data_IF_583956810307
#
_entry.id   IF_583956810307
#
_cell.length_a   1.000
_cell.length_b   1.000
_cell.length_c   1.000
_cell.angle_alpha   90.00
_cell.angle_beta   90.00
_cell.angle_gamma   90.00
#
_symmetry.space_group_name_H-M   'P 1'
#
loop_
_entity.id
_entity.type
_entity.pdbx_description
1 polymer ?
#
# COMPACT_ATOMS: atom_id res chain seq x y z
N UNK A 1 -50.29 -16.25 -45.28
CA UNK A 1 -50.08 -15.08 -44.47
C UNK A 1 -50.10 -15.66 -43.08
N UNK A 2 -49.39 -15.29 -42.27
CA UNK A 2 -49.47 -15.96 -40.72
C UNK A 2 -48.70 -15.24 -40.06
N UNK A 3 -49.69 -15.10 -39.23
CA UNK A 3 -49.12 -14.52 -37.42
C UNK A 3 -50.09 -15.33 -36.42
N UNK A 4 -49.04 -15.70 -36.16
CA UNK A 4 -49.03 -16.63 -34.19
C UNK A 4 -49.03 -15.61 -33.49
N UNK A 5 -49.76 -15.17 -32.44
CA UNK A 5 -48.99 -14.66 -31.09
C UNK A 5 -49.49 -15.13 -29.98
N UNK A 6 -48.79 -16.34 -29.68
CA UNK A 6 -48.77 -17.05 -28.40
C UNK A 6 -48.21 -16.46 -26.96
N UNK A 7 -48.92 -15.91 -26.17
CA UNK A 7 -48.40 -15.10 -24.77
C UNK A 7 -47.63 -16.44 -23.61
N UNK A 8 -46.34 -16.10 -23.13
CA UNK A 8 -46.03 -17.04 -22.03
C UNK A 8 -46.70 -17.05 -20.75
N UNK A 9 -46.85 -18.49 -19.91
CA UNK A 9 -47.60 -18.68 -18.72
C UNK A 9 -46.16 -17.81 -17.90
N UNK A 10 -47.60 -17.29 -16.68
CA UNK A 10 -47.02 -16.74 -15.41
C UNK A 10 -46.78 -17.88 -14.42
N UNK A 11 -45.60 -18.73 -13.88
CA UNK A 11 -45.57 -19.69 -12.90
C UNK A 11 -45.28 -18.72 -11.67
N UNK A 12 -46.20 -18.58 -10.66
CA UNK A 12 -46.56 -18.35 -9.04
C UNK A 12 -45.51 -19.40 -8.32
N UNK A 13 -44.51 -18.82 -7.49
CA UNK A 13 -44.06 -19.24 -6.29
C UNK A 13 -44.52 -19.13 -5.39
N UNK A 14 -45.10 -20.33 -4.61
CA UNK A 14 -45.50 -20.40 -3.48
C UNK A 14 -44.38 -20.46 -1.97
N UNK A 15 -45.34 -19.59 -0.81
CA UNK A 15 -44.19 -19.42 0.32
C UNK A 15 -44.87 -20.92 1.11
N UNK A 16 -43.41 -21.30 1.52
CA UNK A 16 -43.62 -22.72 2.43
C UNK A 16 -43.49 -21.92 4.21
N UNK A 17 -44.34 -21.72 5.06
CA UNK A 17 -44.26 -21.46 6.54
C UNK A 17 -44.12 -22.40 7.46
N UNK A 18 -42.72 -22.84 7.98
CA UNK A 18 -42.77 -23.67 9.01
C UNK A 18 -42.59 -22.85 10.30
N UNK A 19 -43.74 -23.36 11.09
CA UNK A 19 -44.48 -23.20 12.62
C UNK A 19 -43.09 -24.04 13.36
N UNK A 20 -42.47 -23.43 14.01
CA UNK A 20 -41.85 -23.86 15.44
C UNK A 20 -42.32 -23.14 16.75
N UNK A 21 -42.79 -24.32 17.20
CA UNK A 21 -43.40 -23.43 18.84
C UNK A 21 -41.61 -23.77 19.97
N UNK A 22 -41.73 -22.98 20.56
CA UNK A 22 -40.87 -22.87 21.79
C UNK A 22 -40.34 -21.27 22.01
N UNK A 23 -41.30 -21.30 23.47
CA UNK A 23 -41.41 -20.26 24.26
C UNK A 23 -40.58 -20.05 25.18
N UNK A 24 -39.49 -19.25 24.97
CA UNK A 24 -38.43 -18.67 25.26
C UNK A 24 -38.47 -17.06 25.94
N UNK A 25 -38.26 -16.88 26.72
CA UNK A 25 -38.28 -15.21 26.62
C UNK A 25 -36.60 -14.60 25.70
N UNK A 26 -36.94 -14.30 24.79
CA UNK A 26 -35.88 -14.06 23.40
C UNK A 26 -35.55 -12.55 24.39
N UNK A 27 -34.65 -12.25 25.38
CA UNK A 27 -33.92 -11.40 25.20
C UNK A 27 -33.04 -10.82 23.73
N UNK A 28 -33.91 -10.81 23.16
CA UNK A 28 -33.61 -9.49 21.76
C UNK A 28 -32.38 -8.00 22.35
N UNK A 29 -31.32 -8.47 22.33
CA UNK A 29 -30.25 -7.87 22.91
C UNK A 29 -30.32 -6.65 21.57
N UNK A 30 -31.21 -5.68 21.90
CA UNK A 30 -31.19 -4.61 21.41
C UNK A 30 -29.59 -3.79 21.30
N UNK A 31 -28.66 -4.28 20.93
CA UNK A 31 -27.64 -3.85 20.76
C UNK A 31 -27.76 -2.53 19.70
N UNK A 32 -28.50 -1.39 19.87
CA UNK A 32 -28.31 -0.30 19.03
C UNK A 32 -26.82 0.08 18.76
N UNK A 33 -26.56 -0.54 17.51
CA UNK A 33 -25.56 0.06 17.00
C UNK A 33 -25.01 1.36 17.19
N UNK A 34 -23.85 1.02 18.22
CA UNK A 34 -22.85 2.61 18.32
C UNK A 34 -22.35 2.80 17.26
N UNK A 35 -22.88 3.95 16.81
CA UNK A 35 -22.67 4.55 15.66
C UNK A 35 -21.28 4.62 15.15
N UNK A 36 -20.82 3.93 14.28
CA UNK A 36 -19.26 3.27 13.83
C UNK A 36 -18.46 4.50 13.19
N UNK A 37 -18.15 4.88 14.44
CA UNK A 37 -17.24 6.14 14.27
C UNK A 37 -15.97 5.97 12.77
N UNK A 38 -16.20 6.98 11.67
CA UNK A 38 -15.42 6.80 11.04
C UNK A 38 -14.01 7.19 11.40
N UNK A 39 -13.47 7.69 11.70
CA UNK A 39 -11.84 8.16 12.52
C UNK A 39 -12.22 7.36 13.63
N UNK A 40 -10.75 7.27 13.72
CA UNK A 40 -10.32 6.24 14.88
C UNK A 40 -8.78 6.74 15.48
N UNK A 41 -8.92 7.18 16.64
CA UNK A 41 -7.48 7.14 17.36
C UNK A 41 -6.49 6.57 17.50
N UNK A 42 -6.60 5.92 17.63
CA UNK A 42 -5.78 4.78 17.76
C UNK A 42 -4.82 4.34 16.22
N UNK A 43 -5.02 5.21 15.21
CA UNK A 43 -4.27 5.19 14.03
C UNK A 43 -4.19 6.66 13.81
N UNK A 44 -3.04 6.92 12.89
CA UNK A 44 -2.61 8.38 12.68
C UNK A 44 -1.89 8.63 11.35
N UNK A 45 -1.49 10.02 11.59
CA UNK A 45 -0.27 9.82 10.27
C UNK A 45 0.59 10.80 10.60
N UNK A 46 1.87 10.46 9.86
CA UNK A 46 3.31 11.15 10.01
C UNK A 46 3.20 12.56 9.15
N UNK A 47 3.64 13.04 9.31
CA UNK A 47 3.69 14.67 8.67
C UNK A 47 4.74 15.32 8.96
N UNK A 48 5.68 15.40 7.68
CA UNK A 48 7.34 15.54 8.01
C UNK A 48 8.11 14.84 9.46
N UNK A 49 8.42 14.99 10.67
CA UNK A 49 8.56 14.45 11.55
C UNK A 49 7.90 14.55 12.79
N UNK A 50 6.57 14.81 12.19
CA UNK A 50 5.27 15.35 13.61
C UNK A 50 4.67 14.20 13.09
N UNK A 51 3.76 13.13 14.65
CA UNK A 51 2.91 12.49 14.18
C UNK A 51 1.29 13.29 14.73
N UNK A 52 0.54 12.64 14.82
CA UNK A 52 -0.82 13.19 14.83
C UNK A 52 -1.74 12.01 15.06
N UNK A 53 -3.08 11.93 15.49
CA UNK A 53 -4.21 10.78 15.50
C UNK A 53 -4.97 11.81 14.42
N UNK A 54 -6.06 10.89 13.75
CA UNK A 54 -6.95 10.93 12.71
C UNK A 54 -7.65 12.22 12.98
N UNK A 55 -8.22 12.28 14.07
CA UNK A 55 -9.36 12.90 14.96
C UNK A 55 -8.78 14.54 14.97
N UNK A 56 -7.57 14.43 15.03
CA UNK A 56 -6.77 16.17 15.34
C UNK A 56 -5.54 16.70 13.81
N UNK A 57 -6.03 17.44 13.88
CA UNK A 57 -4.73 18.89 12.49
C UNK A 57 -3.52 18.95 13.87
N UNK A 58 -3.42 18.65 14.97
CA UNK A 58 -2.57 19.30 15.93
C UNK A 58 -1.67 18.21 16.23
N UNK A 59 0.11 18.32 15.93
CA UNK A 59 0.52 16.94 16.55
C UNK A 59 0.58 16.54 18.18
N UNK A 60 0.73 15.44 17.97
CA UNK A 60 0.68 14.51 19.09
C UNK A 60 2.11 14.83 20.04
N UNK A 61 2.62 14.31 19.27
CA UNK A 61 4.29 14.26 19.38
C UNK A 61 4.97 14.46 18.17
N UNK A 62 6.54 14.69 18.37
CA UNK A 62 7.37 14.64 17.08
C UNK A 62 8.60 13.71 17.14
N UNK A 63 9.21 13.32 16.32
CA UNK A 63 10.34 12.28 16.39
C UNK A 63 11.33 13.01 16.19
N UNK A 64 12.53 12.37 16.92
CA UNK A 64 14.07 13.39 17.14
C UNK A 64 14.12 12.71 15.33
N UNK A 65 14.10 13.18 14.01
CA UNK A 65 14.03 13.04 13.23
C UNK A 65 14.25 14.46 12.29
N UNK A 66 15.05 14.60 11.51
CA UNK A 66 14.99 15.86 10.30
C UNK A 66 13.24 15.58 9.75
N UNK A 67 12.97 17.11 9.71
CA UNK A 67 11.35 17.37 8.92
C UNK A 67 11.01 16.59 7.75
N UNK A 68 11.98 16.86 6.59
CA UNK A 68 12.35 16.46 5.45
C UNK A 68 12.76 14.64 5.24
N UNK A 69 12.50 13.87 6.42
CA UNK A 69 13.14 12.43 6.24
C UNK A 69 11.64 11.98 5.49
N UNK A 70 11.94 10.99 4.44
CA UNK A 70 11.41 10.28 3.27
C UNK A 70 11.71 8.48 4.12
N UNK A 71 10.70 8.06 4.14
CA UNK A 71 11.16 6.69 5.03
C UNK A 71 9.56 5.99 4.70
N UNK A 72 9.33 4.53 5.37
CA UNK A 72 8.73 3.27 4.87
C UNK A 72 8.37 3.14 5.94
N UNK A 73 7.35 2.89 6.43
CA UNK A 73 5.97 2.76 7.73
C UNK A 73 6.22 1.02 7.49
N UNK A 74 6.47 0.36 8.58
CA UNK A 74 6.47 -1.13 9.07
C UNK A 74 5.21 -1.66 8.79
N UNK A 75 4.72 -3.12 8.43
CA UNK A 75 3.67 -3.40 8.32
C UNK A 75 2.22 -3.36 9.33
N UNK A 76 3.35 -3.85 10.57
CA UNK A 76 2.55 -3.27 11.92
C UNK A 76 2.21 -1.85 11.73
N UNK A 77 2.43 -0.57 11.43
CA UNK A 77 1.85 0.60 11.66
C UNK A 77 2.85 0.96 12.66
N UNK A 78 4.16 0.44 13.23
CA UNK A 78 4.71 0.94 14.81
C UNK A 78 5.75 1.44 14.73
N UNK A 79 6.83 1.53 12.89
CA UNK A 79 8.13 1.67 12.95
C UNK A 79 8.51 2.39 11.78
N UNK A 80 8.94 3.46 11.45
CA UNK A 80 9.08 4.50 10.36
C UNK A 80 11.07 3.64 10.40
N UNK A 81 11.25 3.20 8.87
CA UNK A 81 12.77 2.95 8.48
C UNK A 81 13.18 4.11 7.86
N UNK A 82 13.97 4.74 7.49
CA UNK A 82 14.22 5.69 6.78
C UNK A 82 16.27 5.76 6.64
N UNK A 83 16.21 6.29 5.18
CA UNK A 83 17.90 6.22 4.88
C UNK A 83 18.07 8.26 5.43
N UNK A 84 19.23 8.23 6.14
CA UNK A 84 19.91 9.36 6.49
C UNK A 84 21.25 9.12 6.99
N UNK A 85 22.39 10.12 6.46
CA UNK A 85 23.97 10.25 6.32
C UNK A 85 24.50 8.37 5.91
N UNK A 86 23.73 8.59 4.79
CA UNK A 86 24.37 6.75 3.74
C UNK A 86 24.52 5.36 5.17
N UNK A 87 23.15 5.80 6.16
CA UNK A 87 22.79 4.90 6.53
C UNK A 87 21.23 4.51 6.80
N UNK A 88 21.14 3.48 7.58
CA UNK A 88 19.70 2.94 7.44
C UNK A 88 19.35 3.19 8.92
N UNK A 89 18.58 3.69 9.00
CA UNK A 89 17.79 3.74 10.41
C UNK A 89 16.07 3.21 11.02
N UNK A 90 16.00 3.08 12.03
CA UNK A 90 14.55 2.51 12.28
C UNK A 90 14.31 3.22 13.99
N UNK A 91 12.60 4.30 13.49
CA UNK A 91 12.93 4.55 15.11
C UNK A 91 10.77 3.75 15.01
N UNK A 92 11.01 3.37 16.82
CA UNK A 92 9.34 3.18 16.84
C UNK A 92 8.21 4.86 16.86
N UNK A 93 7.46 4.64 16.12
CA UNK A 93 6.44 5.93 16.59
C UNK A 93 5.60 5.72 17.65
N UNK A 94 6.27 6.34 18.37
CA UNK A 94 6.25 6.56 20.13
C UNK A 94 6.38 8.16 20.27
N UNK A 95 6.12 8.46 21.45
CA UNK A 95 6.60 9.80 22.06
C UNK A 95 7.67 9.23 22.79
N UNK A 96 8.91 10.12 22.95
CA UNK A 96 10.55 9.65 23.15
C UNK A 96 11.13 8.67 22.91
N UNK A 97 10.50 8.50 21.70
CA UNK A 97 11.35 7.48 21.30
C UNK A 97 12.73 7.68 20.31
N UNK A 98 13.92 6.93 20.55
CA UNK A 98 15.01 7.29 19.85
C UNK A 98 15.72 6.44 18.61
N UNK A 99 16.17 6.81 17.30
CA UNK A 99 16.46 6.43 16.17
C UNK A 99 17.55 5.43 16.44
N UNK A 100 17.60 4.38 15.59
CA UNK A 100 18.67 3.40 15.73
C UNK A 100 18.90 3.19 14.00
N UNK A 101 21.02 3.26 14.53
CA UNK A 101 20.99 2.61 13.18
C UNK A 101 21.31 1.09 13.11
N UNK A 102 20.79 0.85 11.62
CA UNK A 102 20.56 -0.55 11.54
C UNK A 102 21.87 -1.36 11.26
N UNK A 103 22.27 -0.46 9.72
CA UNK A 103 23.42 -0.70 8.69
C UNK A 103 24.22 0.82 8.25
N UNK A 104 25.41 0.73 7.95
CA UNK A 104 26.00 1.74 7.52
C UNK A 104 26.79 1.41 6.13
N UNK A 105 26.47 2.14 5.13
CA UNK A 105 26.84 1.52 4.07
C UNK A 105 28.52 2.06 4.07
N UNK A 106 29.48 0.92 3.32
CA UNK A 106 31.18 1.16 2.85
C UNK A 106 31.00 2.25 1.94
N UNK A 107 32.26 2.76 1.87
CA UNK A 107 32.67 3.82 0.82
C UNK A 107 32.70 3.43 -0.64
N UNK A 108 32.49 2.06 -0.84
CA UNK A 108 32.22 1.21 -2.06
C UNK A 108 30.98 0.64 -2.29
N UNK A 109 29.79 1.41 -1.79
CA UNK A 109 28.29 0.72 -1.95
C UNK A 109 27.98 2.37 -2.30
N UNK A 110 26.72 2.55 -3.09
CA UNK A 110 26.26 3.62 -3.18
C UNK A 110 24.86 3.11 -2.88
N UNK A 111 23.53 3.19 -3.87
CA UNK A 111 22.08 3.95 -3.32
C UNK A 111 21.63 2.71 -2.25
N UNK A 112 20.90 2.74 -1.57
CA UNK A 112 19.73 1.80 -1.13
C UNK A 112 18.37 1.74 -1.28
N UNK A 113 17.70 1.09 -1.30
CA UNK A 113 16.04 0.64 -1.76
C UNK A 113 15.97 -0.09 -0.64
N UNK A 114 15.00 -0.04 0.23
CA UNK A 114 14.26 -0.45 1.12
C UNK A 114 13.11 -1.23 1.36
N UNK A 115 12.58 -2.90 2.09
CA UNK A 115 11.53 -3.26 2.71
C UNK A 115 11.24 -3.78 3.51
N UNK A 116 10.52 -3.73 4.07
CA UNK A 116 10.10 -4.52 5.23
C UNK A 116 9.92 -5.48 5.05
N UNK A 117 10.27 -6.47 6.31
CA UNK A 117 9.69 -8.28 6.29
C UNK A 117 7.90 -8.30 6.75
N UNK A 118 7.34 -9.06 6.24
CA UNK A 118 6.08 -9.28 6.81
C UNK A 118 5.90 -9.69 8.22
N UNK A 119 6.86 -9.84 8.86
CA UNK A 119 6.27 -9.67 10.47
C UNK A 119 6.91 -8.29 11.28
N UNK A 120 7.40 -7.25 10.53
CA UNK A 120 7.81 -6.10 11.05
C UNK A 120 9.05 -5.88 11.83
N UNK A 121 9.66 -7.21 11.73
CA UNK A 121 10.95 -7.26 12.84
C UNK A 121 12.25 -7.50 12.03
N UNK A 122 12.20 -7.26 10.57
CA UNK A 122 13.64 -6.58 10.20
C UNK A 122 12.97 -6.13 8.37
N UNK A 123 14.39 -5.83 7.66
CA UNK A 123 14.44 -5.23 6.65
C UNK A 123 15.22 -5.79 5.80
N UNK A 124 15.00 -5.66 4.56
CA UNK A 124 15.51 -5.94 2.99
C UNK A 124 16.38 -4.82 2.66
N UNK A 125 17.22 -5.00 2.47
CA UNK A 125 18.29 -3.83 1.77
C UNK A 125 18.47 -3.94 0.40
N UNK A 126 18.22 -3.30 -0.90
CA UNK A 126 19.08 -3.60 -1.96
C UNK A 126 20.34 -2.87 -1.70
N UNK A 127 21.48 -2.69 -1.75
CA UNK A 127 22.99 -1.86 -1.64
C UNK A 127 23.49 -2.05 -3.41
N UNK A 128 23.69 -0.84 -3.56
CA UNK A 128 24.14 -1.15 -5.14
C UNK A 128 25.57 -0.38 -5.15
N UNK A 129 26.33 -0.92 -6.00
CA UNK A 129 27.85 -1.09 -5.96
C UNK A 129 27.69 0.32 -6.56
N UNK A 130 29.20 0.98 -6.25
CA UNK A 130 29.75 2.06 -7.37
C UNK A 130 29.29 2.16 -8.43
N UNK A 131 28.89 3.50 -8.81
CA UNK A 131 28.26 3.60 -10.41
C UNK A 131 29.77 3.88 -11.25
N UNK A 132 29.52 3.12 -12.14
CA UNK A 132 31.28 3.73 -13.12
C UNK A 132 31.57 4.71 -13.26
N UNK A 133 32.58 5.72 -13.44
CA UNK A 133 32.50 7.61 -13.23
C UNK A 133 31.93 7.96 -14.97
N UNK A 134 31.90 7.10 -15.70
CA UNK A 134 31.90 7.52 -17.38
C UNK A 134 30.40 7.50 -17.79
N UNK A 135 29.30 6.74 -17.23
CA UNK A 135 27.95 6.63 -17.60
C UNK A 135 27.12 6.57 -16.39
N UNK A 136 25.89 7.34 -16.52
CA UNK A 136 25.08 7.24 -15.65
C UNK A 136 24.28 5.81 -15.72
N UNK A 137 25.01 4.39 -16.01
CA UNK A 137 24.37 3.75 -16.35
C UNK A 137 24.29 2.69 -15.04
N UNK A 138 23.97 1.30 -15.25
CA UNK A 138 23.66 0.46 -14.22
C UNK A 138 24.87 -0.05 -13.18
N UNK A 139 24.34 -0.20 -11.98
CA UNK A 139 25.75 -0.31 -11.23
C UNK A 139 26.44 -1.92 -11.13
N UNK A 140 27.97 -1.76 -10.87
CA UNK A 140 27.96 -3.23 -10.97
C UNK A 140 27.55 -4.05 -10.85
N UNK A 141 26.89 -4.13 -9.39
CA UNK A 141 25.55 -4.84 -8.46
C UNK A 141 24.91 -4.27 -7.85
N UNK A 142 23.83 -4.75 -7.37
CA UNK A 142 23.02 -4.99 -6.18
C UNK A 142 23.06 -6.31 -5.13
N UNK A 143 23.62 -5.95 -4.07
CA UNK A 143 23.53 -6.66 -3.10
C UNK A 143 22.32 -6.63 -2.54
N UNK A 144 20.95 -8.01 -1.93
CA UNK A 144 20.28 -8.10 -1.49
C UNK A 144 20.83 -8.04 0.13
N UNK A 145 20.45 -7.31 1.16
CA UNK A 145 20.89 -7.64 2.48
C UNK A 145 19.96 -7.39 3.71
N UNK A 146 20.14 -8.38 3.99
CA UNK A 146 19.05 -8.35 5.55
C UNK A 146 19.06 -8.18 6.92
N UNK A 147 18.57 -7.59 7.40
CA UNK A 147 18.68 -7.01 8.97
C UNK A 147 18.01 -6.64 9.88
N UNK A 148 18.31 -7.42 11.30
CA UNK A 148 17.00 -7.38 11.93
C UNK A 148 16.60 -6.28 12.69
N UNK A 149 15.38 -5.49 13.43
CA UNK A 149 15.34 -3.99 13.84
C UNK A 149 15.90 -4.07 15.08
N UNK A 150 15.64 -5.68 15.55
CA UNK A 150 16.08 -5.46 17.18
C UNK A 150 17.61 -5.83 17.15
N UNK A 151 18.56 -5.92 16.28
CA UNK A 151 19.50 -5.34 16.15
C UNK A 151 20.57 -6.63 15.77
N UNK A 152 21.46 -6.87 15.17
CA UNK A 152 22.60 -7.97 15.00
C UNK A 152 23.32 -7.36 13.40
N UNK A 153 23.83 -8.46 13.16
CA UNK A 153 24.97 -8.10 11.71
C UNK A 153 24.10 -8.55 10.54
N UNK A 154 24.33 -7.13 9.99
CA UNK A 154 23.42 -7.50 8.57
C UNK A 154 24.48 -8.36 7.47
N UNK A 155 23.23 -9.29 6.98
CA UNK A 155 24.28 -10.45 6.17
C UNK A 155 23.54 -10.32 4.59
N UNK A 156 24.66 -10.04 3.92
CA UNK A 156 24.26 -10.45 2.23
C UNK A 156 23.70 -11.83 2.06
N UNK A 157 22.73 -11.97 1.39
CA UNK A 157 22.05 -12.74 0.39
C UNK A 157 22.08 -13.09 -0.77
N UNK A 158 22.29 -11.97 -1.63
CA UNK A 158 23.02 -12.49 -2.89
C UNK A 158 23.57 -11.27 -3.32
N UNK A 159 24.39 -10.89 -4.09
CA UNK A 159 25.01 -10.21 -4.90
C UNK A 159 24.85 -10.24 -6.61
N UNK A 160 23.90 -9.11 -7.03
CA UNK A 160 22.64 -9.51 -8.44
C UNK A 160 24.22 -8.59 -9.50
N UNK A 161 25.06 -8.86 -9.85
CA UNK A 161 25.89 -8.24 -11.23
C UNK A 161 25.27 -7.49 -12.05
N UNK A 162 25.62 -6.10 -12.15
CA UNK A 162 24.82 -5.79 -13.61
C UNK A 162 23.51 -5.51 -13.46
N UNK A 163 23.08 -5.34 -11.87
CA UNK A 163 21.93 -5.20 -12.11
C UNK A 163 21.36 -4.20 -10.73
N UNK A 164 20.39 -2.81 -11.38
CA UNK A 164 19.41 -2.13 -10.48
C UNK A 164 18.14 -2.92 -9.70
N UNK A 165 18.54 -3.75 -8.51
CA UNK A 165 17.48 -4.52 -8.23
C UNK A 165 16.84 -3.66 -6.96
N UNK A 166 15.32 -3.69 -6.45
CA UNK A 166 15.08 -2.73 -5.63
C UNK A 166 13.92 -3.75 -4.83
N UNK A 167 13.81 -3.95 -3.63
CA UNK A 167 13.26 -5.21 -2.97
C UNK A 167 11.98 -4.46 -2.86
N UNK A 168 10.51 -5.56 -2.75
CA UNK A 168 9.30 -5.13 -2.46
C UNK A 168 9.02 -5.40 -1.29
N UNK A 169 9.28 -6.69 -0.97
CA UNK A 169 9.29 -7.06 0.50
C UNK A 169 9.84 -8.68 0.80
N UNK A 170 10.02 -8.89 2.16
CA UNK A 170 10.56 -9.97 2.52
C UNK A 170 9.35 -10.35 3.36
N UNK A 171 9.05 -12.38 2.86
CA UNK A 171 8.25 -12.87 3.88
C UNK A 171 9.27 -13.83 4.63
N UNK A 172 8.62 -13.62 5.57
CA UNK A 172 10.16 -14.54 6.70
C UNK A 172 9.30 -15.73 7.00
N UNK A 173 7.73 -16.13 6.90
CA UNK A 173 7.42 -16.89 6.41
C UNK A 173 8.08 -18.36 5.69
N UNK A 174 7.91 -17.50 4.77
CA UNK A 174 8.66 -18.17 3.11
C UNK A 174 9.89 -18.39 3.18
N UNK A 175 10.53 -17.61 3.68
CA UNK A 175 11.86 -17.05 3.59
C UNK A 175 12.54 -16.33 2.16
N UNK A 176 11.47 -16.46 1.65
CA UNK A 176 11.25 -15.58 -0.13
C UNK A 176 11.43 -13.68 0.54
N UNK A 177 12.26 -13.30 -0.73
CA UNK A 177 12.57 -11.55 -0.90
C UNK A 177 12.25 -11.51 -2.32
N UNK A 178 11.05 -11.19 -2.80
CA UNK A 178 10.96 -10.27 -3.83
C UNK A 178 11.30 -9.02 -4.29
N UNK A 179 11.80 -8.71 -5.43
CA UNK A 179 12.13 -7.58 -5.90
C UNK A 179 12.10 -7.58 -7.52
N UNK A 180 12.53 -6.30 -7.71
CA UNK A 180 12.11 -5.72 -9.11
C UNK A 180 13.61 -5.24 -9.83
N UNK A 181 14.07 -5.78 -11.17
CA UNK A 181 15.03 -4.86 -11.85
C UNK A 181 13.94 -3.59 -12.41
N UNK A 182 15.31 -2.43 -11.79
CA UNK A 182 14.53 -1.31 -12.30
C UNK A 182 15.38 -0.88 -13.53
N UNK A 183 14.84 -0.46 -15.03
CA UNK A 183 14.83 -0.04 -16.12
C UNK A 183 14.21 1.32 -16.14
N UNK A 184 14.95 2.02 -17.29
CA UNK A 184 14.12 3.65 -17.65
C UNK A 184 12.73 2.90 -18.47
N UNK A 185 12.29 2.12 -18.61
CA UNK A 185 11.08 2.02 -18.90
C UNK A 185 9.71 1.19 -18.33
N UNK A 186 10.96 1.26 -16.30
CA UNK A 186 10.45 0.72 -15.35
C UNK A 186 10.39 -0.53 -15.03
N UNK A 187 9.52 -1.34 -14.83
CA UNK A 187 9.66 -2.60 -13.70
C UNK A 187 10.29 -3.41 -15.18
N UNK A 188 11.78 -4.16 -15.08
CA UNK A 188 12.65 -5.18 -16.29
C UNK A 188 12.21 -6.58 -15.88
N UNK A 189 12.95 -6.79 -14.75
CA UNK A 189 12.58 -8.14 -14.30
C UNK A 189 11.88 -8.46 -12.95
N UNK A 190 11.20 -9.47 -12.37
CA UNK A 190 10.61 -9.82 -11.42
C UNK A 190 11.61 -10.87 -10.78
N UNK A 191 11.83 -10.52 -9.61
CA UNK A 191 12.95 -11.33 -8.66
C UNK A 191 12.31 -12.16 -7.66
N UNK A 192 12.57 -13.36 -7.49
CA UNK A 192 11.95 -14.02 -6.39
C UNK A 192 13.58 -14.66 -5.67
N UNK A 193 13.96 -14.12 -4.74
CA UNK A 193 15.14 -14.80 -3.90
C UNK A 193 15.18 -15.42 -2.35
N UNK A 194 15.42 -16.57 -2.31
CA UNK A 194 15.49 -17.63 -1.41
C UNK A 194 16.34 -16.54 -0.40
N UNK A 195 16.21 -17.23 1.25
CA UNK A 195 17.12 -16.44 1.86
C UNK A 195 18.25 -17.47 2.18
N UNK A 196 18.63 -18.43 0.90
CA UNK A 196 19.80 -19.36 1.02
C UNK A 196 20.39 -18.66 0.01
N UNK A 197 20.16 -17.68 -1.23
CA UNK A 197 20.95 -16.97 -1.64
C UNK A 197 20.14 -17.75 -3.65
N UNK A 198 19.15 -18.55 -3.40
CA UNK A 198 18.47 -18.72 -4.91
C UNK A 198 17.86 -17.86 -5.65
N UNK A 199 17.90 -17.32 -6.96
CA UNK A 199 17.16 -16.71 -7.53
C UNK A 199 16.60 -17.16 -8.30
N UNK A 200 15.08 -16.77 -8.27
CA UNK A 200 14.07 -17.16 -9.52
C UNK A 200 14.15 -15.54 -10.29
N UNK A 201 13.93 -15.72 -11.81
CA UNK A 201 14.13 -14.46 -12.13
C UNK A 201 13.59 -14.79 -13.38
N UNK A 202 11.91 -13.63 -13.54
CA UNK A 202 11.06 -14.00 -14.45
C UNK A 202 10.70 -12.66 -15.49
N UNK A 203 10.87 -12.52 -16.76
CA UNK A 203 10.56 -11.26 -17.54
C UNK A 203 9.28 -10.57 -17.23
N UNK A 204 9.17 -9.37 -16.44
CA UNK A 204 8.06 -8.61 -16.47
C UNK A 204 7.52 -8.38 -18.09
N UNK A 205 7.63 -8.36 -19.02
CA UNK A 205 7.39 -8.20 -20.11
C UNK A 205 7.45 -6.67 -20.52
N UNK A 206 6.54 -6.34 -21.63
CA UNK A 206 6.94 -5.14 -22.40
C UNK A 206 5.74 -4.37 -21.58
N UNK A 207 5.27 -4.63 -20.10
CA UNK A 207 3.93 -4.27 -19.60
C UNK A 207 3.83 -3.04 -19.10
N UNK A 208 5.24 -2.31 -19.09
CA UNK A 208 5.65 -0.84 -18.69
C UNK A 208 5.02 -0.17 -17.62
N UNK A 209 5.39 -1.65 -16.35
CA UNK A 209 4.82 -1.26 -14.70
C UNK A 209 5.41 -0.50 -14.16
N UNK A 210 5.46 1.16 -13.95
CA UNK A 210 6.08 1.84 -13.40
C UNK A 210 6.18 1.87 -11.52
N UNK A 211 5.40 1.66 -11.00
CA UNK A 211 4.85 1.37 -9.56
C UNK A 211 4.69 -0.06 -9.74
N UNK A 212 5.25 -0.36 -8.34
CA UNK A 212 5.35 -1.41 -7.70
C UNK A 212 5.17 -1.55 -6.47
N UNK A 213 4.30 -2.70 -5.50
CA UNK A 213 4.11 -2.35 -4.18
C UNK A 213 3.66 -3.76 -3.66
N UNK A 214 4.38 -4.22 -3.01
CA UNK A 214 3.97 -5.44 -2.10
C UNK A 214 2.93 -5.43 -1.21
N UNK A 215 1.83 -6.51 -0.95
CA UNK A 215 1.07 -5.89 0.09
C UNK A 215 1.55 -6.36 1.74
N UNK A 216 1.39 -5.76 2.78
CA UNK A 216 1.77 -6.08 3.95
C UNK A 216 2.17 -7.46 4.06
N UNK A 217 1.17 -8.38 4.35
CA UNK A 217 2.26 -9.48 4.57
C UNK A 217 3.04 -10.34 3.60
N UNK A 218 3.51 -9.67 2.54
CA UNK A 218 4.25 -9.64 1.80
C UNK A 218 3.99 -10.73 0.71
N UNK A 219 2.45 -11.49 0.46
CA UNK A 219 1.82 -12.07 -0.27
C UNK A 219 1.82 -12.26 -1.64
N UNK A 220 1.30 -10.98 -1.73
CA UNK A 220 0.74 -10.44 -3.33
C UNK A 220 1.82 -9.06 -3.03
N UNK A 221 2.01 -8.97 -4.72
CA UNK A 221 2.59 -7.63 -5.22
C UNK A 221 1.46 -7.42 -6.76
N UNK A 222 1.37 -5.93 -6.52
CA UNK A 222 0.51 -4.80 -7.60
C UNK A 222 2.17 -4.45 -8.35
N UNK A 223 1.41 -4.31 -9.51
CA UNK A 223 2.52 -3.60 -10.27
C UNK A 223 1.08 -2.61 -11.21
N UNK A 224 1.76 -1.30 -11.45
CA UNK A 224 0.96 -0.18 -12.21
C UNK A 224 1.40 0.33 -13.18
N UNK A 225 0.93 0.21 -14.81
CA UNK A 225 1.49 0.33 -15.62
C UNK A 225 0.76 1.84 -16.64
N UNK A 226 1.29 2.89 -16.81
CA UNK A 226 1.19 3.63 -18.05
C UNK A 226 1.95 4.01 -19.91
N UNK A 227 1.04 3.89 -20.61
CA UNK A 227 -0.32 4.59 -20.83
C UNK A 227 -1.24 3.60 -20.94
N UNK A 228 -1.73 2.14 -20.48
CA UNK A 228 -2.13 0.79 -20.52
C UNK A 228 -3.59 1.00 -19.36
N UNK A 229 -3.07 1.66 -18.62
CA UNK A 229 -4.04 2.07 -17.43
C UNK A 229 -4.00 0.79 -16.94
N UNK A 230 -3.10 -0.46 -16.12
CA UNK A 230 -3.12 -1.52 -16.12
C UNK A 230 -2.70 -1.61 -14.64
N UNK A 231 -3.27 -2.23 -13.85
CA UNK A 231 -3.23 -2.64 -12.41
C UNK A 231 -2.73 -4.32 -12.49
N UNK A 232 -1.80 -5.03 -12.74
CA UNK A 232 -1.44 -6.41 -12.64
C UNK A 232 -1.58 -6.41 -11.13
N UNK A 233 -1.61 -7.92 -10.71
CA UNK A 233 -1.39 -8.06 -9.42
C UNK A 233 -1.29 -9.19 -9.39
N UNK A 234 0.14 -9.81 -9.10
CA UNK A 234 0.69 -11.24 -8.69
C UNK A 234 0.49 -11.96 -7.30
N UNK A 235 0.73 -13.14 -7.06
CA UNK A 235 1.64 -13.99 -6.10
C UNK A 235 2.79 -13.30 -6.09
N UNK A 236 3.42 -13.23 -4.40
CA UNK A 236 4.81 -12.69 -4.85
C UNK A 236 5.41 -13.81 -5.13
N UNK A 237 5.40 -15.01 -4.67
CA UNK A 237 6.61 -16.32 -5.27
C UNK A 237 6.31 -16.39 -7.16
N UNK A 238 5.71 -16.17 -7.63
CA UNK A 238 5.11 -15.90 -8.86
C UNK A 238 4.32 -15.42 -9.88
N UNK A 239 5.26 -14.17 -10.36
CA UNK A 239 5.04 -12.90 -11.66
C UNK A 239 3.61 -13.82 -12.80
N UNK A 240 4.33 -15.31 -12.73
CA UNK A 240 3.69 -15.93 -14.28
C UNK A 240 1.67 -15.76 -13.67
N UNK A 241 1.75 -16.08 -12.40
CA UNK A 241 0.60 -15.98 -11.78
C UNK A 241 -0.44 -15.14 -11.52
N UNK A 242 0.04 -14.05 -12.60
CA UNK A 242 -0.72 -12.85 -12.37
C UNK A 242 -1.87 -12.44 -13.10
N UNK A 243 -2.72 -11.63 -12.27
CA UNK A 243 -4.18 -11.23 -13.16
C UNK A 243 -3.75 -9.72 -13.74
N UNK A 244 -4.55 -9.39 -14.81
CA UNK A 244 -4.57 -8.09 -15.23
C UNK A 244 -5.83 -7.19 -14.73
N UNK A 245 -6.19 -6.11 -13.85
CA UNK A 245 -7.53 -5.56 -13.76
C UNK A 245 -7.11 -4.34 -14.21
N UNK A 246 -8.19 -3.80 -15.07
CA UNK A 246 -8.60 -2.41 -15.81
C UNK A 246 -10.10 -2.38 -15.37
N UNK A 247 -9.99 -0.74 -15.46
CA UNK A 247 -11.02 -0.03 -15.41
C UNK A 247 -12.08 -0.19 -16.74
N UNK A 248 -12.77 1.05 -16.94
CA UNK A 248 -13.47 0.81 -18.04
C UNK A 248 -12.48 1.44 -19.31
N UNK A 249 -12.42 1.81 -20.52
CA UNK A 249 -11.95 1.79 -21.48
C UNK A 249 -11.43 3.22 -21.68
N UNK A 250 -12.04 4.37 -20.95
CA UNK A 250 -11.37 5.75 -20.84
C UNK A 250 -11.37 6.16 -19.75
N UNK A 251 -11.48 5.59 -18.52
CA UNK A 251 -10.62 5.82 -17.02
C UNK A 251 -9.12 5.89 -17.08
N UNK A 252 -8.87 6.75 -16.10
CA UNK A 252 -7.55 6.62 -15.62
C UNK A 252 -7.37 6.51 -14.13
N UNK A 253 -6.36 5.71 -13.73
CA UNK A 253 -5.98 5.66 -12.60
C UNK A 253 -5.22 6.38 -12.28
N UNK A 254 -5.81 7.39 -11.08
CA UNK A 254 -4.95 8.58 -10.07
C UNK A 254 -3.92 7.91 -9.37
N UNK A 255 -4.43 6.49 -8.72
CA UNK A 255 -3.41 5.36 -7.82
C UNK A 255 -3.83 4.69 -7.27
N UNK A 256 -2.67 3.92 -7.01
CA UNK A 256 -3.28 2.91 -6.54
C UNK A 256 -2.42 2.60 -4.92
N UNK A 257 -3.30 1.49 -4.02
CA UNK A 257 -2.73 1.35 -2.79
C UNK A 257 -3.28 -0.16 -2.22
N UNK A 258 -2.72 -1.00 -1.39
CA UNK A 258 -2.81 -2.26 -1.09
C UNK A 258 -3.76 -1.74 0.09
N UNK A 259 -4.88 -3.00 0.81
CA UNK A 259 -5.97 -2.88 2.05
C UNK A 259 -5.13 -3.57 2.66
N UNK A 260 -4.63 -3.40 4.02
CA UNK A 260 -3.96 -4.21 4.99
C UNK A 260 -4.58 -4.85 5.53
N UNK A 261 -4.35 -6.54 5.88
CA UNK A 261 -4.91 -7.58 6.23
C UNK A 261 -5.89 -7.82 5.40
N UNK A 262 -5.95 -8.10 3.96
CA UNK A 262 -6.47 -8.17 2.74
C UNK A 262 -5.96 -8.84 1.42
N UNK A 263 -6.34 -9.40 0.55
CA UNK A 263 -5.68 -9.52 -1.00
C UNK A 263 -6.90 -8.18 -2.08
N UNK A 264 -6.66 -7.21 -1.33
CA UNK A 264 -7.50 -6.43 -2.02
C UNK A 264 -6.46 -5.26 -2.08
N UNK A 265 -6.39 -4.35 -3.62
CA UNK A 265 -6.23 -3.50 -3.79
C UNK A 265 -7.54 -2.14 -3.69
N UNK A 266 -7.58 -1.15 -3.75
CA UNK A 266 -7.69 0.24 -3.56
C UNK A 266 -7.53 1.20 -5.15
N UNK A 267 -8.35 1.62 -5.83
CA UNK A 267 -8.24 1.71 -7.02
C UNK A 267 -9.34 3.36 -6.84
N UNK A 268 -8.09 4.43 -7.03
CA UNK A 268 -8.78 5.21 -7.40
C UNK A 268 -8.50 6.28 -8.53
N UNK A 269 -9.59 6.34 -9.49
CA UNK A 269 -9.88 6.94 -10.51
C UNK A 269 -10.12 8.37 -10.73
N UNK A 270 -9.46 9.25 -11.75
CA UNK A 270 -9.96 10.56 -12.13
C UNK A 270 -11.43 10.41 -12.15
N UNK A 271 -11.97 11.59 -11.64
CA UNK A 271 -13.35 11.93 -11.74
C UNK A 271 -14.33 11.34 -10.05
N UNK A 272 -13.54 10.85 -9.30
CA UNK A 272 -13.72 10.08 -7.91
C UNK A 272 -14.98 9.24 -7.86
N UNK A 273 -14.20 8.19 -8.75
CA UNK A 273 -14.53 6.74 -8.31
C UNK A 273 -13.54 5.96 -7.73
N UNK A 274 -13.69 5.29 -6.08
CA UNK A 274 -12.64 4.28 -5.66
C UNK A 274 -13.71 2.80 -6.08
N UNK A 275 -12.50 2.05 -6.45
CA UNK A 275 -13.01 0.95 -6.73
C UNK A 275 -11.75 -0.03 -5.52
N UNK A 276 -12.49 -1.23 -5.06
CA UNK A 276 -11.88 -2.03 -4.47
C UNK A 276 -11.94 -3.27 -5.06
N UNK A 277 -10.50 -4.01 -5.39
CA UNK A 277 -9.87 -5.20 -6.58
C UNK A 277 -9.89 -5.78 -5.94
N UNK A 278 -10.36 -7.39 -5.68
CA UNK A 278 -9.57 -8.39 -5.23
C UNK A 278 -8.10 -8.83 -5.78
N UNK A 279 -7.40 -9.36 -5.68
CA UNK A 279 -6.22 -10.54 -6.43
C UNK A 279 -6.76 -11.54 -6.85
N UNK A 280 -7.82 -11.93 -6.95
CA UNK A 280 -8.92 -12.99 -7.88
C UNK A 280 -9.21 -12.03 -8.98
N UNK A 281 -9.58 -11.30 -8.93
CA UNK A 281 -9.90 -10.42 -9.95
C UNK A 281 -11.59 -9.41 -9.76
N UNK A 282 -12.45 -10.27 -8.64
CA UNK A 282 -13.91 -9.70 -8.07
C UNK A 282 -13.52 -8.01 -7.77
N UNK A 283 -14.57 -7.17 -8.14
CA UNK A 283 -14.53 -5.79 -8.29
C UNK A 283 -15.71 -5.56 -7.30
N UNK A 284 -15.53 -4.08 -6.67
CA UNK A 284 -16.97 -3.78 -5.95
C UNK A 284 -16.22 -1.77 -5.77
N UNK A 285 -17.54 -1.18 -6.06
CA UNK A 285 -17.45 0.07 -5.80
C UNK A 285 -17.50 0.58 -4.43
N UNK A 286 -16.65 1.71 -4.16
CA UNK A 286 -17.11 2.45 -2.72
C UNK A 286 -17.65 4.16 -3.00
N UNK A 287 -18.82 3.96 -2.67
CA UNK A 287 -19.48 5.42 -2.44
C UNK A 287 -18.46 6.29 -1.78
N UNK A 288 -18.14 7.09 -2.58
CA UNK A 288 -17.55 8.59 -1.89
C UNK A 288 -18.54 10.33 -1.85
N UNK A 289 -18.47 10.49 -0.70
CA UNK A 289 -18.76 11.90 -0.76
C UNK A 289 -18.50 13.00 -2.09
N UNK A 290 -19.62 14.03 -2.24
CA UNK A 290 -19.11 14.92 -3.65
C UNK A 290 -17.96 15.40 -3.00
N UNK A 291 -17.11 15.54 -3.67
CA UNK A 291 -15.70 15.85 -3.63
C UNK A 291 -15.72 17.63 -4.42
N UNK A 292 -15.38 18.35 -3.55
CA UNK A 292 -14.75 20.11 -3.89
C UNK A 292 -14.41 19.67 -5.27
N UNK A 293 -14.56 20.52 -6.39
CA UNK A 293 -13.21 20.75 -7.19
C UNK A 293 -12.00 20.57 -7.37
N UNK A 294 -11.08 19.53 -7.77
CA UNK A 294 -10.43 18.89 -7.27
C UNK A 294 -9.08 18.96 -8.38
N UNK A 295 -7.58 18.84 -7.83
CA UNK A 295 -6.63 18.32 -9.48
C UNK A 295 -6.48 16.36 -9.08
N UNK A 296 -7.05 16.02 -9.85
CA UNK A 296 -6.83 14.30 -9.69
C UNK A 296 -4.98 14.59 -9.65
N UNK A 297 -4.33 15.02 -10.31
CA UNK A 297 -2.77 15.02 -10.67
C UNK A 297 -2.16 15.00 -9.21
N UNK A 298 -2.78 15.16 -8.09
CA UNK A 298 -1.73 14.79 -6.86
C UNK A 298 -2.70 14.27 -5.92
N UNK A 299 -3.68 13.69 -6.29
CA UNK A 299 -4.59 12.41 -5.13
C UNK A 299 -3.97 11.59 -4.85
N UNK A 300 -3.96 11.28 -3.41
CA UNK A 300 -3.06 10.25 -2.66
C UNK A 300 -4.14 9.38 -2.20
N UNK A 301 -3.86 8.24 -1.78
CA UNK A 301 -4.70 7.23 -1.15
C UNK A 301 -4.07 6.25 -0.70
N UNK A 302 -4.70 6.70 0.84
CA UNK A 302 -4.24 5.69 1.89
C UNK A 302 -4.64 5.03 2.93
N UNK A 303 -4.72 3.56 2.85
CA UNK A 303 -5.78 2.59 3.90
C UNK A 303 -5.17 3.03 5.48
N UNK A 304 -5.96 3.05 6.37
CA UNK A 304 -5.56 3.02 7.92
C UNK A 304 -5.13 1.56 8.01
N UNK A 305 -4.29 1.24 9.12
CA UNK A 305 -3.76 0.47 9.16
C UNK A 305 -3.98 -1.31 9.91
N UNK A 306 -5.68 -0.74 9.76
CA UNK A 306 -6.34 -2.12 10.16
C UNK A 306 -7.40 -2.38 9.23
N UNK A 307 -6.88 -1.49 7.82
CA UNK A 307 -7.54 -1.96 6.78
C UNK A 307 -9.46 -1.45 6.83
N UNK A 308 -9.61 -0.73 7.83
CA UNK A 308 -11.50 -0.63 7.90
C UNK A 308 -11.72 0.36 7.52
N UNK A 309 -10.87 1.83 7.32
CA UNK A 309 -10.86 2.73 6.44
C UNK A 309 -9.92 3.13 5.26
N UNK A 310 -10.18 4.38 4.34
CA UNK A 310 -8.97 4.51 3.24
C UNK A 310 -9.33 6.37 3.36
N UNK A 311 -8.33 6.83 3.28
CA UNK A 311 -8.20 8.16 3.69
C UNK A 311 -7.86 9.08 1.91
N UNK A 312 -8.53 9.57 1.37
CA UNK A 312 -8.35 10.32 0.28
C UNK A 312 -7.93 11.94 0.31
N UNK A 313 -6.59 12.17 -0.16
CA UNK A 313 -6.55 13.30 -0.40
C UNK A 313 -6.67 14.12 -1.75
N UNK A 314 -6.70 15.41 -2.05
CA UNK A 314 -6.39 15.75 -2.97
C UNK A 314 -6.43 17.56 -2.75
N UNK A 315 -5.33 17.83 -3.81
CA UNK A 315 -5.23 18.85 -4.11
C UNK A 315 -6.28 20.08 -4.73
N UNK A 316 -6.36 21.23 -4.01
CA UNK A 316 -7.33 22.13 -4.74
C UNK A 316 -7.31 22.16 -6.64
N UNK A 317 -8.33 22.38 -7.14
CA UNK A 317 -8.05 22.48 -8.64
C UNK A 317 -8.18 23.96 -8.69
N UNK A 318 -8.04 24.92 -7.46
CA UNK A 318 -8.14 26.46 -7.87
C UNK A 318 -6.61 26.72 -8.24
N UNK A 319 -6.06 27.36 -9.41
CA UNK A 319 -4.83 27.41 -9.65
C UNK A 319 -4.34 28.17 -8.82
N UNK A 320 -2.58 28.11 -8.60
CA UNK A 320 -2.49 28.06 -7.45
C UNK A 320 -2.71 28.41 -5.93
N UNK A 321 -3.75 27.15 -5.74
CA UNK A 321 -3.97 26.92 -4.47
C UNK A 321 -3.29 25.77 -3.91
N UNK A 322 -2.50 25.64 -3.04
CA UNK A 322 -1.76 24.81 -2.04
C UNK A 322 -3.16 24.00 -0.90
N UNK A 323 -4.18 24.69 -1.35
CA UNK A 323 -5.07 23.39 -0.54
C UNK A 323 -5.71 22.34 -0.75
N UNK A 324 -5.28 21.22 0.44
CA UNK A 324 -5.87 19.87 0.69
C UNK A 324 -7.41 19.70 1.00
N UNK A 325 -7.74 19.10 -0.03
CA UNK A 325 -8.89 18.06 0.63
C UNK A 325 -8.86 17.06 0.90
N UNK A 326 -8.80 16.42 2.48
CA UNK A 326 -8.60 15.10 3.08
C UNK A 326 -10.05 14.60 3.42
N UNK A 327 -10.82 13.12 2.73
CA UNK A 327 -11.60 12.60 3.55
C UNK A 327 -11.10 11.29 3.60
N UNK A 328 -11.77 10.52 5.25
CA UNK A 328 -11.56 9.44 5.57
C UNK A 328 -13.07 8.82 4.85
N UNK A 329 -12.83 7.40 4.80
CA UNK A 329 -13.89 6.86 4.56
C UNK A 329 -14.19 5.34 5.28
N UNK A 330 -15.60 4.96 5.49
CA UNK A 330 -15.29 3.41 6.39
C UNK A 330 -16.07 2.83 5.20
N UNK A 331 -15.13 1.57 5.09
CA UNK A 331 -15.25 0.71 3.90
C UNK A 331 -16.16 -0.08 4.26
N UNK A 332 -16.99 -0.28 5.26
CA UNK A 332 -17.97 -1.20 5.52
C UNK A 332 -19.51 -0.59 5.23
N UNK A 333 -19.62 0.68 5.63
CA UNK A 333 -20.67 1.53 5.35
C UNK A 333 -20.79 2.52 4.63
N UNK A 334 -19.39 3.02 4.06
CA UNK A 334 -19.73 4.13 2.61
C UNK A 334 -19.58 5.46 3.54
N UNK A 335 -19.76 5.79 4.96
CA UNK A 335 -20.08 6.70 5.55
C UNK A 335 -18.53 7.28 5.62
N UNK A 336 -18.54 8.67 5.11
CA UNK A 336 -17.32 9.49 5.21
C UNK A 336 -17.10 10.80 6.05
N UNK A 337 -16.14 11.18 6.66
CA UNK A 337 -15.94 12.28 7.38
C UNK A 337 -14.68 13.16 6.80
N UNK A 338 -14.84 14.75 7.07
CA UNK A 338 -13.27 15.61 6.94
C UNK A 338 -12.55 14.97 7.59
N UNK A 339 -11.29 14.95 7.39
CA UNK A 339 -10.01 15.11 8.16
C UNK A 339 -9.71 16.51 8.24
N UNK A 340 -9.57 16.48 9.75
CA UNK A 340 -8.78 17.63 9.72
C UNK A 340 -7.29 17.72 9.46
N UNK A 341 -7.09 18.62 8.29
CA UNK A 341 -5.14 19.08 8.21
C UNK A 341 -5.49 20.73 8.05
N UNK A 342 -3.83 20.69 8.44
CA UNK A 342 -3.02 21.68 8.03
C UNK A 342 -1.91 21.93 6.92
N UNK A 343 -2.01 22.72 6.27
CA UNK A 343 -0.80 22.47 5.39
C UNK A 343 -1.24 21.43 4.40
N UNK A 344 0.15 20.74 3.32
CA UNK A 344 0.23 19.68 3.04
C UNK A 344 -0.56 18.46 2.92
N UNK A 345 -0.92 17.54 2.45
CA UNK A 345 -2.09 16.79 2.57
C UNK A 345 -0.94 15.30 3.77
N UNK A 346 -2.02 14.09 3.74
CA UNK A 346 -1.25 13.21 4.50
C UNK A 346 -0.33 12.50 3.33
N UNK A 347 1.25 12.22 3.78
CA UNK A 347 2.34 11.86 2.78
C UNK A 347 1.47 10.21 2.49
N UNK A 348 1.14 9.83 0.95
CA UNK A 348 1.05 8.93 0.60
C UNK A 348 1.19 7.65 0.89
N UNK A 349 0.25 6.49 1.55
CA UNK A 349 0.59 5.70 2.10
C UNK A 349 0.87 5.59 3.77
N UNK A 350 0.45 6.11 4.59
CA UNK A 350 1.03 6.04 5.89
C UNK A 350 0.45 6.12 6.89
N UNK A 351 -0.64 5.52 6.54
CA UNK A 351 -1.64 5.33 7.77
C UNK A 351 -0.41 4.56 9.25
N UNK A 352 -0.71 4.90 10.83
CA UNK A 352 0.61 5.04 11.60
C UNK A 352 -0.40 4.01 12.82
N UNK A 353 -0.10 3.08 13.42
CA UNK A 353 -0.70 2.76 14.93
C UNK A 353 -0.42 3.85 16.16
N UNK A 354 -1.04 4.16 16.66
CA UNK A 354 -0.83 5.23 17.96
C UNK A 354 -1.12 4.29 19.11
N UNK A 355 -0.20 4.09 20.03
CA UNK A 355 -0.35 3.78 21.29
C UNK A 355 0.23 2.14 21.27
N UNK A 356 0.08 1.81 22.30
CA UNK A 356 -0.34 0.12 22.19
C UNK A 356 -1.26 -0.74 22.50
#
# INVERSE_FOLDING_TARGET
MTTRTSGVVRLLMALVVATACGSGPSTVATTNPTPATVLDDHFGFIAGNTVRVESSAKPLFVLPIPSDTAGVVSPDGRRLAYLADNQLHVINIASGAQPRTLLSLSALEGAMHLAWSSDSTGLVVGVTGTVAPVNEGRPSYTKLRVVDTAGGTPRDVISIANASVVPLAWDRQAHLISAYEATESGAGAYDVVSESGTLKRTSAGAANLYILSASQDGKHVFGHGDPNNVVRVWPMDSYEGGVELRGTSDEHVATVAWRPGTAEVGVLFHGDRLELWDANGAKRTIALPAAKSSSDRYATLAFRADGKAVVISRQSGVEGSTETYTVAVDLASGRSVLIPMSGNGPLAGTSVRIGS
#
